data_IF_121987601236
#
_entry.id   IF_121987601236
#
_cell.length_a   1.000
_cell.length_b   1.000
_cell.length_c   1.000
_cell.angle_alpha   90.00
_cell.angle_beta   90.00
_cell.angle_gamma   90.00
#
_symmetry.space_group_name_H-M   'P 1'
#
loop_
_entity.id
_entity.type
_entity.pdbx_description
1 polymer ?
#
# COMPACT_ATOMS: atom_id res chain seq x y z
N UNK A 1 -78.58 8.56 -15.21
CA UNK A 1 -77.44 9.27 -14.29
C UNK A 1 -76.47 8.33 -13.19
N UNK A 2 -77.51 7.37 -12.25
CA UNK A 2 -77.26 7.30 -10.73
C UNK A 2 -76.67 5.83 -11.24
N UNK A 3 -76.48 5.36 -12.03
CA UNK A 3 -75.50 3.60 -12.31
C UNK A 3 -74.13 3.84 -12.24
N UNK A 4 -74.13 4.77 -13.36
CA UNK A 4 -72.03 5.16 -13.36
C UNK A 4 -71.77 5.90 -12.77
N UNK A 5 -71.90 6.24 -11.65
CA UNK A 5 -71.49 7.31 -10.92
C UNK A 5 -71.27 6.09 -9.35
N UNK A 6 -71.89 5.44 -9.52
CA UNK A 6 -71.58 4.21 -7.98
C UNK A 6 -70.97 3.44 -8.84
N UNK A 7 -70.86 2.91 -9.84
CA UNK A 7 -69.45 1.96 -10.62
C UNK A 7 -67.73 2.95 -10.12
N UNK A 8 -67.66 4.35 -10.66
CA UNK A 8 -66.91 5.20 -10.45
C UNK A 8 -66.42 5.28 -9.12
N UNK A 9 -67.20 5.48 -8.37
CA UNK A 9 -66.99 5.44 -6.77
C UNK A 9 -66.73 4.14 -6.35
N UNK A 10 -66.87 3.27 -6.65
CA UNK A 10 -66.62 1.67 -6.28
C UNK A 10 -64.74 1.56 -6.72
N UNK A 11 -65.18 1.56 -8.20
CA UNK A 11 -63.82 1.48 -8.49
C UNK A 11 -62.79 2.38 -7.57
N UNK A 12 -62.97 3.79 -7.19
CA UNK A 12 -61.88 4.75 -7.07
C UNK A 12 -61.55 4.09 -5.73
N UNK A 13 -62.90 3.77 -5.07
CA UNK A 13 -62.25 3.30 -3.53
C UNK A 13 -61.45 1.92 -3.54
N UNK A 14 -61.75 0.92 -4.55
CA UNK A 14 -60.86 -0.17 -4.66
C UNK A 14 -59.29 0.64 -4.89
N UNK A 15 -59.02 1.46 -5.88
CA UNK A 15 -57.33 1.73 -5.92
C UNK A 15 -56.82 2.26 -4.84
N UNK A 16 -58.00 2.95 -3.88
CA UNK A 16 -57.20 3.90 -3.25
C UNK A 16 -57.05 2.80 -2.18
N UNK A 17 -57.73 1.90 -1.78
CA UNK A 17 -57.14 0.69 -0.91
C UNK A 17 -55.94 0.03 -1.28
N UNK A 18 -55.95 -0.53 -3.17
CA UNK A 18 -54.89 -1.76 -3.31
C UNK A 18 -53.68 -0.44 -2.92
N UNK A 19 -53.72 1.24 -3.77
CA UNK A 19 -52.53 1.56 -3.28
C UNK A 19 -52.08 2.15 -1.86
N UNK A 20 -52.79 2.31 -0.63
CA UNK A 20 -52.59 2.18 0.10
C UNK A 20 -51.99 1.05 1.12
N UNK A 21 -52.69 -0.20 0.70
CA UNK A 21 -51.68 -1.57 0.84
C UNK A 21 -50.38 -1.73 0.62
N UNK A 22 -50.19 -1.29 -1.00
CA UNK A 22 -49.14 -1.54 -1.59
C UNK A 22 -47.65 -0.25 -0.55
N UNK A 23 -48.35 0.76 -1.02
CA UNK A 23 -47.40 1.98 0.20
C UNK A 23 -47.36 1.45 1.69
N UNK A 24 -48.16 0.57 2.03
CA UNK A 24 -47.68 -0.08 3.74
C UNK A 24 -46.83 -1.52 3.35
N UNK A 25 -47.20 -1.94 2.82
CA UNK A 25 -46.24 -3.35 2.60
C UNK A 25 -44.57 -2.87 2.24
N UNK A 26 -44.71 -1.50 1.21
CA UNK A 26 -43.52 -0.92 0.91
C UNK A 26 -42.20 -0.48 2.10
N UNK A 27 -43.56 0.67 3.14
CA UNK A 27 -42.79 1.31 4.25
C UNK A 27 -42.45 0.21 5.10
N UNK A 28 -43.09 -1.15 4.89
CA UNK A 28 -43.12 -2.13 6.19
C UNK A 28 -41.25 -3.16 5.37
N UNK A 29 -41.67 -3.17 4.50
CA UNK A 29 -40.12 -3.94 3.91
C UNK A 29 -38.95 -3.43 3.89
N UNK A 30 -39.09 -2.26 3.63
CA UNK A 30 -38.03 -0.49 3.90
C UNK A 30 -37.71 -0.93 5.24
N UNK A 31 -38.20 -1.19 6.26
CA UNK A 31 -38.31 -0.48 7.86
C UNK A 31 -37.21 -1.62 8.08
N UNK A 32 -37.79 -2.89 7.48
CA UNK A 32 -37.51 -4.16 8.43
C UNK A 32 -35.95 -4.08 7.51
N UNK A 33 -35.63 -3.90 6.48
CA UNK A 33 -34.08 -3.89 5.57
C UNK A 33 -33.33 -3.18 6.49
N UNK A 34 -33.77 -1.51 6.63
CA UNK A 34 -32.98 -0.68 7.88
C UNK A 34 -32.42 -1.14 9.00
N UNK A 35 -33.51 -2.03 9.63
CA UNK A 35 -32.84 -2.82 10.79
C UNK A 35 -32.58 -4.36 11.02
N UNK A 36 -32.68 -4.30 9.88
CA UNK A 36 -31.75 -5.68 9.60
C UNK A 36 -29.77 -5.19 9.13
N UNK A 37 -30.34 -4.02 8.56
CA UNK A 37 -28.71 -3.48 8.42
C UNK A 37 -28.37 -2.89 9.19
N UNK A 38 -28.37 -2.42 10.25
CA UNK A 38 -28.72 -1.61 11.14
C UNK A 38 -27.84 -2.60 12.48
N UNK A 39 -28.74 -3.48 13.15
CA UNK A 39 -28.36 -4.76 13.35
C UNK A 39 -27.30 -5.40 13.00
N UNK A 40 -26.37 -5.44 11.70
CA UNK A 40 -25.80 -6.10 11.10
C UNK A 40 -24.47 -5.47 11.53
N UNK A 41 -24.49 -4.22 11.79
CA UNK A 41 -23.52 -3.22 11.57
C UNK A 41 -23.26 -2.70 13.24
N UNK A 42 -24.28 -3.01 13.93
CA UNK A 42 -24.10 -3.24 15.53
C UNK A 42 -23.20 -4.11 15.50
N UNK A 43 -23.74 -5.71 15.16
CA UNK A 43 -22.79 -6.80 15.31
C UNK A 43 -21.91 -6.27 15.06
N UNK A 44 -21.36 -6.07 14.11
CA UNK A 44 -20.33 -5.89 13.42
C UNK A 44 -19.00 -4.90 14.44
N UNK A 45 -19.67 -4.17 14.70
CA UNK A 45 -18.98 -3.09 15.40
C UNK A 45 -18.85 -3.42 16.87
N UNK A 46 -19.78 -4.14 17.50
CA UNK A 46 -19.33 -5.37 18.77
C UNK A 46 -18.27 -6.02 18.44
N UNK A 47 -18.27 -6.89 17.61
CA UNK A 47 -16.69 -7.50 17.26
C UNK A 47 -15.91 -6.65 17.00
N UNK A 48 -16.14 -5.62 16.35
CA UNK A 48 -14.90 -4.45 16.01
C UNK A 48 -14.10 -4.19 17.46
N UNK A 49 -14.83 -4.20 18.41
CA UNK A 49 -14.74 -3.70 20.04
C UNK A 49 -13.87 -4.62 20.22
N UNK A 50 -15.07 -5.48 20.73
CA UNK A 50 -14.14 -7.14 21.05
C UNK A 50 -12.34 -7.40 20.61
N UNK A 51 -12.55 -7.28 19.37
CA UNK A 51 -10.83 -8.02 18.96
C UNK A 51 -10.43 -6.22 19.15
N UNK A 52 -10.97 -4.86 18.95
CA UNK A 52 -9.58 -3.90 19.50
C UNK A 52 -9.35 -4.03 20.98
N UNK A 53 -10.36 -4.80 21.71
CA UNK A 53 -9.90 -4.78 23.04
C UNK A 53 -8.83 -6.11 23.42
N UNK A 54 -8.98 -7.15 22.86
CA UNK A 54 -8.15 -8.71 22.81
C UNK A 54 -6.88 -8.04 22.24
N UNK A 55 -6.69 -6.96 21.08
CA UNK A 55 -5.53 -6.56 20.68
C UNK A 55 -4.60 -5.73 21.82
N UNK A 56 -5.45 -4.70 22.15
CA UNK A 56 -4.97 -3.76 23.26
C UNK A 56 -4.43 -4.93 24.64
N UNK A 57 -5.00 -5.78 25.03
CA UNK A 57 -4.60 -6.70 26.25
C UNK A 57 -2.92 -7.38 25.52
N UNK A 58 -3.14 -7.71 24.48
CA UNK A 58 -1.94 -8.39 23.73
C UNK A 58 -0.67 -7.67 23.53
N UNK A 59 -1.38 -6.12 23.05
CA UNK A 59 -0.21 -5.11 23.31
C UNK A 59 0.59 -4.76 24.74
N UNK A 60 -0.73 -4.46 25.29
CA UNK A 60 -0.39 -4.45 26.79
C UNK A 60 0.89 -5.48 27.46
N UNK A 61 0.73 -6.51 27.04
CA UNK A 61 1.59 -8.06 27.23
C UNK A 61 2.80 -7.65 26.74
N UNK A 62 2.61 -6.86 25.42
CA UNK A 62 4.04 -6.97 24.36
C UNK A 62 4.88 -5.87 25.21
N UNK A 63 4.28 -4.65 25.89
CA UNK A 63 4.95 -3.70 26.38
C UNK A 63 5.47 -3.99 27.53
N UNK A 64 4.87 -4.76 28.09
CA UNK A 64 5.40 -5.04 29.63
C UNK A 64 6.61 -5.91 29.40
N UNK A 65 6.23 -6.75 28.64
CA UNK A 65 7.89 -7.42 27.91
C UNK A 65 8.86 -6.71 27.49
N UNK A 66 8.54 -5.49 26.91
CA UNK A 66 9.73 -4.94 26.45
C UNK A 66 10.06 -4.06 27.84
N UNK A 67 8.89 -3.67 28.76
CA UNK A 67 10.21 -2.98 29.78
C UNK A 67 10.61 -3.87 30.82
N UNK A 68 10.32 -5.03 30.43
CA UNK A 68 11.40 -6.07 31.29
C UNK A 68 12.42 -6.28 30.80
N UNK A 69 12.55 -6.37 29.25
CA UNK A 69 13.63 -6.70 28.71
C UNK A 69 14.79 -5.84 28.56
N UNK A 70 14.35 -3.75 29.12
CA UNK A 70 14.61 -2.71 29.25
C UNK A 70 15.67 -2.56 30.29
N UNK A 71 14.65 -3.10 31.38
CA UNK A 71 14.61 -3.29 32.98
C UNK A 71 16.26 -4.32 32.86
N UNK A 72 16.20 -5.48 32.41
CA UNK A 72 17.18 -6.46 32.10
C UNK A 72 18.40 -5.86 32.13
N UNK A 73 18.43 -5.11 31.02
CA UNK A 73 19.62 -4.26 30.01
C UNK A 73 19.90 -3.48 30.91
N UNK A 74 19.48 -2.32 31.92
CA UNK A 74 19.86 -1.26 32.82
C UNK A 74 20.38 -2.43 33.92
N UNK A 75 20.23 -3.50 33.98
CA UNK A 75 20.95 -3.91 35.56
C UNK A 75 22.40 -4.62 34.93
N UNK A 76 22.33 -5.24 33.18
CA UNK A 76 23.18 -6.16 32.89
C UNK A 76 24.56 -5.28 32.29
N UNK A 77 24.49 -4.07 32.45
CA UNK A 77 25.33 -3.24 31.74
C UNK A 77 26.94 -3.34 32.95
N UNK A 78 26.81 -4.00 33.95
CA UNK A 78 27.78 -4.53 34.80
C UNK A 78 29.07 -5.63 34.15
N UNK A 79 28.61 -6.33 33.49
CA UNK A 79 29.40 -7.36 32.97
C UNK A 79 29.29 -8.17 31.32
N UNK A 80 30.09 -8.32 30.86
CA UNK A 80 30.57 -8.94 29.14
C UNK A 80 29.75 -10.86 29.44
N UNK A 81 29.68 -11.04 28.38
CA UNK A 81 30.57 -11.57 27.37
C UNK A 81 28.98 -11.65 26.08
N UNK A 82 29.86 -12.18 25.15
CA UNK A 82 28.93 -12.01 23.80
C UNK A 82 28.17 -13.60 23.48
N UNK A 83 27.61 -14.33 24.35
CA UNK A 83 26.77 -15.46 23.90
C UNK A 83 25.42 -14.98 24.08
N UNK A 84 24.83 -13.98 24.69
CA UNK A 84 23.65 -14.10 24.35
C UNK A 84 22.96 -13.09 23.38
N UNK A 85 23.82 -12.54 22.52
CA UNK A 85 23.18 -11.91 21.45
C UNK A 85 22.89 -12.53 20.23
N UNK A 86 23.25 -13.90 19.90
CA UNK A 86 22.37 -14.68 19.07
C UNK A 86 20.91 -15.14 19.30
N UNK A 87 20.67 -15.30 20.61
CA UNK A 87 19.46 -16.19 20.58
C UNK A 87 18.37 -14.75 20.41
N UNK A 88 18.93 -13.81 21.32
CA UNK A 88 18.15 -12.27 21.47
C UNK A 88 18.26 -11.86 20.02
N UNK A 89 19.05 -11.88 19.16
CA UNK A 89 18.52 -11.02 17.71
C UNK A 89 17.69 -11.85 17.00
N UNK A 90 17.58 -13.51 17.19
CA UNK A 90 16.30 -14.50 16.71
C UNK A 90 15.12 -13.85 17.24
N UNK A 91 14.98 -14.10 18.73
CA UNK A 91 13.80 -13.01 19.77
C UNK A 91 13.67 -11.65 18.82
N UNK A 92 14.58 -10.76 18.77
CA UNK A 92 14.06 -9.25 18.29
C UNK A 92 14.02 -9.49 16.76
N UNK A 93 14.39 -10.36 15.80
CA UNK A 93 13.95 -10.89 14.42
C UNK A 93 12.45 -11.16 14.41
N UNK A 94 12.09 -11.70 15.16
CA UNK A 94 10.69 -12.03 15.14
C UNK A 94 9.92 -11.58 16.21
N UNK A 95 10.39 -9.82 16.49
CA UNK A 95 9.65 -9.26 17.05
C UNK A 95 9.40 -7.75 16.32
N UNK A 96 10.25 -7.54 15.54
CA UNK A 96 10.38 -6.21 13.82
C UNK A 96 9.68 -7.06 13.28
N UNK A 97 9.06 -8.01 12.71
CA UNK A 97 8.38 -8.76 11.46
C UNK A 97 7.21 -8.28 11.69
N UNK A 98 6.69 -7.96 12.72
CA UNK A 98 4.97 -7.42 12.92
C UNK A 98 4.75 -5.81 12.47
N UNK A 99 4.05 -5.82 11.39
CA UNK A 99 4.18 -4.78 10.79
C UNK A 99 3.73 -3.64 11.58
N UNK A 100 3.86 -2.48 10.79
CA UNK A 100 4.23 -1.01 12.06
C UNK A 100 2.61 -0.50 11.97
N UNK A 101 1.68 -0.44 13.24
CA UNK A 101 0.65 -0.25 13.93
C UNK A 101 -0.45 0.19 12.62
N UNK A 102 -0.13 1.09 11.97
CA UNK A 102 -0.64 1.70 11.25
C UNK A 102 -0.67 0.93 9.85
N UNK A 103 -0.51 -0.28 9.54
CA UNK A 103 -1.16 -1.30 9.03
C UNK A 103 -2.16 -1.90 8.80
N UNK A 104 -2.56 -1.98 10.08
CA UNK A 104 -3.85 -2.52 10.73
C UNK A 104 -5.35 -2.45 9.87
N UNK A 105 -5.10 -1.25 9.26
CA UNK A 105 -6.45 -0.96 7.72
C UNK A 105 -6.16 -1.78 6.91
N UNK A 106 -5.05 -2.37 6.38
CA UNK A 106 -4.57 -3.05 5.15
C UNK A 106 -5.66 -4.59 4.85
N UNK A 107 -6.32 -5.18 6.21
CA UNK A 107 -7.16 -6.14 6.51
C UNK A 107 -8.76 -5.58 5.47
N UNK A 108 -8.74 -4.26 6.28
CA UNK A 108 -10.78 -3.80 5.97
C UNK A 108 -10.25 -3.68 4.61
N UNK A 109 -9.40 -3.43 3.83
CA UNK A 109 -9.83 -3.08 1.99
C UNK A 109 -9.13 -4.13 1.24
N UNK A 110 -8.32 -4.89 2.37
CA UNK A 110 -7.77 -6.49 1.17
C UNK A 110 -8.20 -7.54 2.37
N UNK A 111 -9.30 -8.13 2.35
CA UNK A 111 -9.55 -8.93 3.47
C UNK A 111 -9.53 -10.44 3.31
N UNK A 112 -9.10 -10.82 2.01
CA UNK A 112 -8.66 -11.66 1.30
C UNK A 112 -6.86 -12.22 2.35
N UNK A 113 -6.46 -10.99 2.48
CA UNK A 113 -5.12 -11.26 3.01
C UNK A 113 -4.86 -11.95 4.68
N UNK A 114 -6.14 -12.02 4.97
CA UNK A 114 -6.50 -12.03 6.78
C UNK A 114 -6.47 -13.88 6.42
N UNK A 115 -6.44 -14.56 5.43
CA UNK A 115 -6.13 -16.22 4.87
C UNK A 115 -4.70 -15.85 4.89
N UNK A 116 -4.50 -15.15 4.69
CA UNK A 116 -2.86 -15.32 4.10
C UNK A 116 -1.96 -13.97 3.97
N UNK A 117 -1.90 -13.75 5.91
CA UNK A 117 -0.97 -13.18 5.79
C UNK A 117 0.61 -12.71 5.83
N UNK A 118 0.85 -13.80 5.57
CA UNK A 118 2.70 -13.81 4.56
C UNK A 118 2.33 -13.17 3.46
N UNK A 119 1.28 -13.07 2.86
CA UNK A 119 1.03 -12.28 1.29
C UNK A 119 1.75 -11.03 1.05
N UNK A 120 1.44 -10.42 3.09
CA UNK A 120 1.74 -8.97 2.90
C UNK A 120 3.77 -8.84 2.70
N UNK A 121 4.35 -9.80 3.32
CA UNK A 121 5.62 -9.72 2.96
C UNK A 121 6.12 -10.44 1.22
N UNK A 122 7.23 -9.84 0.88
CA UNK A 122 7.55 -9.95 -0.41
C UNK A 122 8.12 -11.32 -0.72
N UNK A 123 8.02 -12.05 -1.66
CA UNK A 123 9.35 -12.82 -1.60
C UNK A 123 10.75 -12.21 -2.29
N UNK A 124 11.34 -12.22 -1.72
CA UNK A 124 12.92 -11.38 -1.87
C UNK A 124 13.84 -12.42 -2.44
N UNK A 125 13.58 -11.90 -3.74
CA UNK A 125 14.70 -13.09 -4.69
C UNK A 125 16.28 -12.45 -4.46
N UNK A 126 16.51 -11.26 -4.61
CA UNK A 126 18.22 -10.88 -4.34
C UNK A 126 17.77 -9.62 -3.33
N UNK A 127 18.44 -9.76 -2.28
CA UNK A 127 18.36 -8.48 -1.20
C UNK A 127 19.58 -9.14 -0.44
N UNK A 128 20.20 -8.41 0.77
CA UNK A 128 21.18 -7.75 1.64
C UNK A 128 20.41 -7.37 2.97
N UNK A 129 18.90 -6.84 2.84
CA UNK A 129 18.49 -6.15 3.93
C UNK A 129 19.24 -5.16 4.34
N UNK A 130 19.43 -4.43 3.33
CA UNK A 130 20.29 -3.06 3.86
C UNK A 130 19.14 -1.60 4.17
N UNK A 131 19.30 -0.97 5.20
CA UNK A 131 18.68 -0.36 5.79
C UNK A 131 19.32 1.07 6.59
N UNK A 132 18.63 1.94 6.45
CA UNK A 132 19.07 3.13 7.07
C UNK A 132 19.82 4.12 5.77
N UNK A 133 19.60 4.05 4.92
CA UNK A 133 20.13 4.29 3.70
C UNK A 133 19.55 5.94 3.55
N UNK A 134 19.84 7.38 3.09
CA UNK A 134 19.06 8.21 2.66
C UNK A 134 18.15 8.50 1.71
N UNK A 135 18.11 7.37 0.67
CA UNK A 135 17.57 7.37 -0.17
C UNK A 135 16.82 5.95 -0.97
N UNK A 136 15.62 5.05 -0.89
CA UNK A 136 15.46 4.34 -1.43
C UNK A 136 14.57 4.73 -2.46
N UNK A 137 14.71 3.94 -3.94
CA UNK A 137 14.52 4.27 -4.85
C UNK A 137 13.67 2.80 -5.64
N UNK A 138 12.39 3.06 -5.65
CA UNK A 138 11.63 2.28 -6.21
C UNK A 138 11.11 1.65 -7.96
N UNK A 139 11.69 0.92 -8.44
CA UNK A 139 11.60 0.80 -9.84
C UNK A 139 10.68 -0.88 -10.24
N UNK A 140 9.18 -0.56 -10.26
CA UNK A 140 8.29 -1.59 -10.49
C UNK A 140 8.46 -2.00 -12.16
N UNK A 141 8.28 -3.48 -11.93
CA UNK A 141 8.57 -4.28 -13.68
C UNK A 141 7.55 -4.56 -13.78
N UNK A 142 7.11 -5.08 -14.84
CA UNK A 142 5.82 -6.15 -15.71
C UNK A 142 6.19 -6.50 -16.58
N UNK A 143 5.97 -7.77 -17.30
CA UNK A 143 5.74 -8.46 -18.56
C UNK A 143 5.44 -7.73 -19.66
N UNK A 144 6.53 -7.36 -20.23
CA UNK A 144 5.99 -6.72 -21.68
C UNK A 144 6.37 -7.80 -22.78
N UNK A 145 5.90 -7.57 -24.07
CA UNK A 145 5.82 -8.87 -24.83
C UNK A 145 7.14 -8.47 -25.56
N UNK A 146 7.49 -7.12 -26.45
CA UNK A 146 8.38 -6.63 -27.17
C UNK A 146 10.06 -6.79 -26.72
N UNK A 147 9.52 -5.69 -25.55
CA UNK A 147 11.36 -5.50 -24.88
C UNK A 147 11.39 -4.96 -23.14
N UNK A 148 12.20 -5.49 -23.04
CA UNK A 148 12.17 -5.21 -21.26
C UNK A 148 13.36 -3.80 -21.43
N UNK A 149 13.23 -2.65 -20.65
CA UNK A 149 13.67 -1.77 -20.73
C UNK A 149 14.65 -1.30 -19.31
N UNK A 150 14.54 -2.43 -18.24
CA UNK A 150 14.53 -2.55 -16.76
C UNK A 150 16.39 -2.62 -16.89
N UNK A 151 16.64 -3.20 -17.81
CA UNK A 151 18.56 -3.20 -17.72
C UNK A 151 19.39 -1.63 -18.08
N UNK A 152 18.35 -1.16 -19.35
CA UNK A 152 18.85 0.38 -19.91
C UNK A 152 18.91 1.12 -18.51
N UNK A 153 17.67 1.05 -17.92
CA UNK A 153 17.50 2.00 -16.64
C UNK A 153 18.45 2.36 -15.61
N UNK A 154 18.61 0.41 -15.17
CA UNK A 154 19.40 0.43 -14.01
C UNK A 154 21.06 0.76 -14.42
N UNK A 155 21.39 0.59 -15.81
CA UNK A 155 22.74 0.91 -16.34
C UNK A 155 22.75 2.75 -15.97
N UNK A 156 21.80 3.25 -16.39
CA UNK A 156 22.08 4.55 -16.05
C UNK A 156 21.92 5.16 -15.18
N UNK A 157 21.05 4.79 -14.30
CA UNK A 157 21.17 4.91 -12.71
C UNK A 157 22.18 4.80 -12.35
N UNK A 158 22.99 3.76 -12.07
CA UNK A 158 24.42 3.46 -11.78
C UNK A 158 25.48 3.93 -12.13
N UNK A 159 25.60 3.87 -13.44
CA UNK A 159 26.96 5.03 -14.15
C UNK A 159 27.05 6.17 -13.46
N UNK A 160 25.74 6.89 -13.55
CA UNK A 160 25.89 8.31 -12.69
C UNK A 160 25.43 8.74 -11.09
N UNK A 161 25.68 7.59 -10.81
CA UNK A 161 25.85 7.04 -9.12
C UNK A 161 27.91 7.16 -8.85
N UNK A 162 27.92 7.94 -8.08
CA UNK A 162 29.12 7.42 -6.89
C UNK A 162 28.83 6.31 -6.15
N UNK A 163 30.64 5.90 -5.40
CA UNK A 163 30.61 4.98 -5.13
C UNK A 163 29.74 5.62 -3.33
N UNK A 164 30.44 6.56 -2.96
CA UNK A 164 29.55 7.08 -1.88
C UNK A 164 28.15 6.82 -2.22
N UNK A 165 27.28 7.34 -2.84
CA UNK A 165 26.09 7.47 -3.22
C UNK A 165 25.35 6.25 -3.35
N UNK A 166 25.97 5.15 -4.27
CA UNK A 166 25.93 3.85 -4.27
C UNK A 166 25.50 3.18 -2.53
N UNK A 167 26.29 3.70 -1.38
CA UNK A 167 26.32 3.40 -0.05
C UNK A 167 25.30 3.88 0.57
N UNK A 168 25.03 4.86 0.40
CA UNK A 168 23.42 5.68 0.78
C UNK A 168 22.45 5.57 0.23
N UNK A 169 22.06 4.50 -0.66
CA UNK A 169 20.80 3.88 -1.26
C UNK A 169 20.70 3.04 -1.50
N UNK A 170 19.50 2.40 -1.57
CA UNK A 170 19.09 0.92 -2.10
C UNK A 170 17.66 1.21 -3.39
N UNK A 171 18.36 0.47 -4.26
CA UNK A 171 17.48 0.38 -5.56
C UNK A 171 16.43 -0.93 -5.16
N UNK A 172 14.83 -0.87 -5.07
CA UNK A 172 14.26 -2.03 -4.76
C UNK A 172 13.34 -2.54 -6.48
N UNK A 173 13.80 -3.40 -7.33
CA UNK A 173 12.94 -4.16 -7.93
C UNK A 173 11.95 -4.94 -7.83
N UNK A 174 10.91 -4.01 -7.89
CA UNK A 174 9.41 -4.99 -7.85
C UNK A 174 9.11 -5.74 -9.12
N UNK A 175 8.95 -6.84 -9.19
CA UNK A 175 8.66 -7.32 -10.51
C UNK A 175 7.25 -7.81 -9.61
N UNK A 176 6.87 -7.04 -11.01
CA UNK A 176 5.12 -7.13 -10.51
C UNK A 176 4.00 -8.35 -11.23
N UNK A 177 5.35 -9.50 -10.79
CA UNK A 177 4.60 -10.84 -11.60
C UNK A 177 4.66 -11.92 -10.73
N UNK A 178 3.34 -12.50 -11.06
CA UNK A 178 3.35 -14.04 -9.58
C UNK A 178 4.07 -15.06 -10.58
N UNK A 179 4.13 -15.11 -11.59
CA UNK A 179 5.12 -16.46 -12.33
C UNK A 179 6.01 -16.13 -12.06
N UNK A 180 6.82 -17.60 -11.23
CA UNK A 180 8.52 -17.90 -10.88
C UNK A 180 9.49 -17.79 -11.95
N UNK A 181 8.81 -18.47 -12.72
CA UNK A 181 9.94 -18.72 -13.68
C UNK A 181 10.43 -17.40 -14.41
N UNK A 182 9.26 -16.34 -14.78
CA UNK A 182 9.33 -14.98 -14.81
C UNK A 182 10.50 -14.30 -13.95
N UNK A 183 9.91 -13.96 -12.92
CA UNK A 183 10.42 -13.76 -11.97
C UNK A 183 12.09 -13.78 -11.26
N UNK A 184 12.21 -15.46 -11.64
CA UNK A 184 13.44 -15.70 -11.79
C UNK A 184 14.45 -15.74 -12.82
N UNK A 185 13.93 -15.11 -13.89
CA UNK A 185 14.51 -14.94 -15.00
C UNK A 185 15.33 -13.47 -15.37
N UNK A 186 14.33 -12.57 -14.80
CA UNK A 186 14.95 -11.64 -14.35
C UNK A 186 15.71 -11.34 -13.00
N UNK A 187 15.53 -11.83 -12.41
CA UNK A 187 16.86 -12.05 -11.10
C UNK A 187 18.00 -12.18 -11.41
N UNK A 188 17.67 -13.50 -12.36
CA UNK A 188 18.85 -14.05 -12.60
C UNK A 188 19.71 -13.32 -14.01
N UNK A 189 19.03 -12.10 -15.03
CA UNK A 189 19.17 -11.47 -15.55
C UNK A 189 20.18 -10.20 -15.12
N UNK A 190 19.76 -9.69 -14.09
CA UNK A 190 20.16 -8.81 -12.84
C UNK A 190 20.90 -9.41 -12.23
N UNK A 191 21.24 -10.27 -11.80
CA UNK A 191 22.21 -11.00 -10.61
C UNK A 191 23.84 -11.14 -11.56
N UNK A 192 23.50 -11.33 -13.05
CA UNK A 192 24.64 -11.79 -14.07
C UNK A 192 24.85 -9.95 -14.98
N UNK A 193 23.95 -9.13 -14.57
CA UNK A 193 24.56 -7.75 -15.41
C UNK A 193 25.04 -6.72 -14.48
N UNK A 194 25.02 -7.42 -12.75
CA UNK A 194 25.14 -5.95 -11.52
C UNK A 194 25.52 -6.83 -10.38
N UNK A 195 26.39 -7.98 -10.52
CA UNK A 195 26.67 -8.53 -9.31
C UNK A 195 27.25 -7.82 -8.63
N UNK A 196 28.45 -6.87 -8.35
CA UNK A 196 28.54 -5.67 -7.36
C UNK A 196 27.75 -5.25 -6.81
N UNK A 197 26.69 -4.53 -7.49
CA UNK A 197 25.58 -3.95 -6.72
C UNK A 197 24.43 -4.66 -6.21
N UNK A 198 25.00 -6.10 -6.33
CA UNK A 198 23.90 -6.83 -5.22
C UNK A 198 24.45 -7.45 -4.26
N UNK A 199 25.62 -7.86 -4.49
CA UNK A 199 27.09 -7.92 -3.67
C UNK A 199 26.75 -7.19 -2.40
N UNK A 200 26.83 -6.23 -3.05
CA UNK A 200 26.93 -5.05 -1.78
C UNK A 200 25.44 -4.39 -1.36
N UNK A 201 24.77 -5.18 -1.88
CA UNK A 201 22.77 -4.97 -1.14
C UNK A 201 22.41 -3.64 -1.58
N UNK A 202 22.82 -2.86 -2.66
CA UNK A 202 22.72 -1.28 -2.85
C UNK A 202 21.18 -1.76 -4.33
N UNK A 203 21.40 -3.10 -4.61
CA UNK A 203 20.48 -3.57 -5.60
C UNK A 203 19.41 -4.65 -4.78
N UNK A 204 18.21 -4.13 -5.21
CA UNK A 204 17.38 -5.99 -4.27
C UNK A 204 16.32 -5.92 -5.12
N UNK A 205 15.79 -7.38 -5.62
CA UNK A 205 14.86 -7.86 -6.36
C UNK A 205 13.70 -8.32 -5.16
N UNK A 206 12.62 -7.95 -5.70
CA UNK A 206 11.62 -8.08 -5.28
C UNK A 206 10.17 -8.78 -5.59
N UNK A 207 9.28 -9.66 -5.57
CA UNK A 207 7.93 -10.16 -5.94
C UNK A 207 6.80 -10.51 -5.01
N UNK A 208 5.55 -10.22 -5.25
CA UNK A 208 4.25 -10.59 -4.81
C UNK A 208 4.31 -12.09 -4.98
N UNK A 209 3.60 -12.48 -3.92
CA UNK A 209 2.84 -13.63 -3.81
C UNK A 209 1.37 -13.81 -4.59
N UNK A 210 0.85 -14.32 -5.42
CA UNK A 210 -0.28 -14.61 -5.76
C UNK A 210 -1.45 -14.07 -5.25
N UNK A 211 -1.21 -14.64 -3.46
CA UNK A 211 -2.56 -14.47 -2.99
C UNK A 211 -2.15 -12.80 -2.14
N UNK A 212 -1.39 -12.26 -2.41
CA UNK A 212 -1.31 -10.89 -2.12
C UNK A 212 -2.80 -10.22 -3.20
N UNK A 213 -2.71 -10.43 -4.36
CA UNK A 213 -3.78 -9.81 -5.36
C UNK A 213 -5.23 -10.04 -4.68
N UNK A 214 -6.13 -9.72 -4.65
CA UNK A 214 -8.00 -9.40 -4.70
C UNK A 214 -7.83 -10.28 -6.41
N UNK A 215 -9.39 -11.04 -6.07
CA UNK A 215 -9.95 -10.84 -7.03
C UNK A 215 -10.35 -9.89 -8.59
N UNK A 216 -9.54 -9.87 -9.04
CA UNK A 216 -9.68 -8.55 -10.16
C UNK A 216 -10.66 -9.17 -11.45
N UNK A 217 -10.94 -10.26 -11.52
CA UNK A 217 -12.03 -10.07 -12.57
C UNK A 217 -13.70 -9.20 -12.73
N UNK A 218 -13.91 -9.56 -11.54
CA UNK A 218 -15.20 -8.52 -11.26
C UNK A 218 -15.09 -6.77 -11.01
N UNK A 219 -14.39 -6.12 -11.63
CA UNK A 219 -14.43 -5.14 -11.48
C UNK A 219 -15.56 -3.82 -11.86
N UNK A 220 -15.64 -2.98 -11.76
CA UNK A 220 -16.70 -1.51 -12.25
C UNK A 220 -15.77 -1.26 -13.45
N UNK A 221 -16.13 -1.00 -14.99
CA UNK A 221 -15.73 -0.37 -15.93
C UNK A 221 -16.11 1.06 -15.22
N UNK A 222 -15.32 1.95 -15.51
CA UNK A 222 -15.46 3.50 -15.06
C UNK A 222 -14.22 4.24 -16.15
N UNK A 223 -14.87 5.39 -15.83
CA UNK A 223 -14.02 6.55 -17.17
C UNK A 223 -13.82 5.85 -19.17
N UNK A 224 -14.65 5.07 -19.30
CA UNK A 224 -14.74 4.62 -20.64
C UNK A 224 -13.48 3.64 -21.03
N UNK A 225 -13.22 3.22 -19.49
CA UNK A 225 -11.72 2.06 -19.55
C UNK A 225 -12.18 0.78 -19.95
N UNK A 226 -11.86 -0.04 -21.03
CA UNK A 226 -11.75 -1.65 -21.27
C UNK A 226 -12.02 -2.61 -19.85
N UNK A 227 -12.25 -3.22 -19.49
CA UNK A 227 -12.24 -4.13 -18.43
C UNK A 227 -10.78 -4.47 -18.13
N UNK A 228 -9.48 -4.28 -18.78
CA UNK A 228 -8.43 -5.06 -19.10
C UNK A 228 -7.46 -3.70 -18.74
N UNK A 229 -8.12 -2.44 -19.26
CA UNK A 229 -7.29 -1.01 -18.16
C UNK A 229 -7.90 -0.87 -16.94
N UNK A 230 -9.10 -0.81 -16.35
CA UNK A 230 -9.44 -1.17 -15.78
C UNK A 230 -8.26 -1.97 -14.39
N UNK A 231 -8.26 -3.04 -14.66
CA UNK A 231 -7.70 -4.52 -14.32
C UNK A 231 -6.53 -4.06 -13.73
N UNK A 232 -5.77 -3.04 -14.89
CA UNK A 232 -3.90 -2.51 -14.86
C UNK A 232 -4.10 -1.34 -14.03
N UNK A 233 -4.92 -0.75 -13.86
CA UNK A 233 -4.71 0.38 -13.03
C UNK A 233 -5.26 0.47 -11.49
N UNK A 234 -6.41 -0.68 -11.37
CA UNK A 234 -6.32 -1.18 -10.53
C UNK A 234 -5.05 -2.17 -9.95
N UNK A 235 -4.25 -3.02 -10.97
CA UNK A 235 -3.37 -3.90 -10.34
C UNK A 235 -2.06 -2.80 -9.75
N UNK A 236 -1.77 -1.92 -10.38
CA UNK A 236 -0.86 -0.93 -10.26
C UNK A 236 -1.06 0.08 -9.09
N UNK A 237 -2.26 0.29 -8.32
CA UNK A 237 -2.55 0.75 -6.90
C UNK A 237 -1.83 -0.58 -6.18
N UNK A 238 -1.99 -1.51 -6.14
CA UNK A 238 -1.72 -2.50 -5.14
C UNK A 238 0.28 -2.55 -5.52
N UNK A 239 0.26 -2.77 -6.43
CA UNK A 239 1.74 -3.16 -6.73
C UNK A 239 2.50 -1.89 -6.03
N UNK A 240 2.25 -0.44 -6.86
CA UNK A 240 2.84 0.91 -5.57
C UNK A 240 2.88 0.81 -4.64
N UNK A 241 1.78 0.40 -3.96
CA UNK A 241 1.51 0.18 -2.38
C UNK A 241 2.41 -0.91 -1.64
N UNK A 242 2.18 -1.98 -2.36
CA UNK A 242 3.29 -2.85 -1.68
C UNK A 242 5.03 -2.47 -1.88
N UNK A 243 5.57 -1.78 -3.42
CA UNK A 243 6.31 -1.23 -2.92
C UNK A 243 7.02 0.16 -2.27
N UNK A 244 6.26 0.99 -2.29
CA UNK A 244 6.04 1.64 -0.80
C UNK A 244 6.08 1.10 0.61
N UNK A 245 5.39 -0.01 1.17
CA UNK A 245 5.36 -0.25 2.26
C UNK A 245 6.72 -0.88 2.40
N UNK A 246 7.09 -1.98 1.37
CA UNK A 246 8.66 -2.17 1.71
C UNK A 246 9.67 -1.26 1.77
N UNK A 247 9.75 -0.49 1.02
CA UNK A 247 10.62 0.78 0.97
C UNK A 247 10.30 1.33 2.47
N UNK A 248 9.34 1.29 3.09
CA UNK A 248 9.10 1.95 4.25
C UNK A 248 10.42 2.17 5.61
N UNK A 249 10.73 0.98 6.00
CA UNK A 249 12.00 1.16 6.77
C UNK A 249 13.30 1.14 6.34
N UNK A 250 13.39 1.09 5.01
CA UNK A 250 14.89 1.18 4.48
C UNK A 250 15.69 2.34 4.54
N UNK A 251 14.92 3.37 4.39
CA UNK A 251 15.98 5.32 4.34
C UNK A 251 14.66 6.04 4.57
N UNK A 252 15.78 7.55 4.77
CA UNK A 252 14.65 8.70 4.97
C UNK A 252 13.41 9.12 3.82
N UNK A 253 13.86 9.01 2.52
CA UNK A 253 13.42 9.23 1.37
C UNK A 253 12.89 8.02 0.71
N UNK A 254 11.78 7.94 -0.33
CA UNK A 254 11.30 7.30 -1.05
C UNK A 254 11.10 7.88 -2.35
N UNK A 255 11.70 7.85 -3.69
CA UNK A 255 11.70 8.03 -4.76
C UNK A 255 10.73 6.96 -5.45
N UNK A 256 9.69 7.11 -6.29
CA UNK A 256 9.27 6.28 -7.00
C UNK A 256 9.90 6.59 -8.54
N UNK A 257 10.14 5.62 -9.34
CA UNK A 257 10.55 5.57 -10.44
C UNK A 257 9.63 4.41 -11.52
N UNK A 258 10.17 4.35 -12.67
CA UNK A 258 9.27 3.33 -14.23
C UNK A 258 10.60 2.68 -14.59
N UNK A 259 10.48 1.58 -15.04
CA UNK A 259 11.26 0.57 -15.78
C UNK A 259 12.36 1.03 -16.99
N UNK A 260 11.70 2.17 -17.45
CA UNK A 260 11.82 2.92 -19.27
C UNK A 260 12.09 4.43 -19.05
N UNK A 261 13.37 4.57 -17.75
CA UNK A 261 14.08 6.18 -17.70
C UNK A 261 15.33 6.02 -18.40
N UNK A 262 15.72 7.45 -18.41
CA UNK A 262 17.24 7.53 -18.37
C UNK A 262 17.28 8.69 -17.37
N UNK A 263 18.64 8.09 -16.51
CA UNK A 263 19.05 9.41 -15.11
C UNK A 263 19.70 10.91 -15.39
N UNK A 264 19.39 11.90 -15.32
CA UNK A 264 20.46 13.06 -15.53
C UNK A 264 21.37 13.14 -15.07
N UNK A 265 22.38 13.72 -15.24
CA UNK A 265 23.88 13.83 -14.52
C UNK A 265 23.61 14.35 -13.39
N UNK A 266 23.99 13.96 -12.25
CA UNK A 266 24.13 14.07 -11.04
C UNK A 266 22.61 14.33 -10.38
N UNK A 267 21.90 13.17 -10.82
CA UNK A 267 20.59 13.58 -10.36
C UNK A 267 20.03 13.20 -8.73
N UNK A 268 20.91 11.96 -8.38
CA UNK A 268 21.36 11.64 -7.14
C UNK A 268 21.27 13.03 -5.69
N UNK A 269 22.66 13.41 -5.78
CA UNK A 269 22.98 14.68 -5.67
C UNK A 269 22.09 15.51 -5.42
N UNK A 270 21.31 16.38 -6.46
CA UNK A 270 20.09 16.94 -7.16
C UNK A 270 19.07 16.79 -5.97
N UNK A 271 18.62 15.48 -5.99
CA UNK A 271 17.23 15.37 -5.83
C UNK A 271 17.30 15.35 -4.10
N UNK A 272 19.01 14.92 -3.52
CA UNK A 272 18.89 14.86 -1.78
C UNK A 272 19.07 16.21 -1.23
N UNK A 273 20.15 16.82 -2.06
CA UNK A 273 20.26 18.77 -1.84
C UNK A 273 18.76 19.45 -1.74
N UNK A 274 17.86 19.30 -3.11
CA UNK A 274 16.67 19.32 -2.53
C UNK A 274 15.78 18.92 -1.68
N UNK A 275 15.54 17.93 -1.51
CA UNK A 275 14.80 17.39 -0.45
C UNK A 275 15.28 18.10 1.39
N UNK A 276 16.63 17.70 1.46
CA UNK A 276 17.22 18.46 2.95
C UNK A 276 16.72 20.70 2.58
N UNK A 277 16.92 20.80 1.78
CA UNK A 277 17.03 22.14 1.54
C UNK A 277 15.35 22.70 1.85
N UNK A 278 14.45 21.50 2.00
CA UNK A 278 13.07 22.02 2.51
C UNK A 278 13.05 21.99 4.13
N UNK A 279 12.51 22.47 4.27
CA UNK A 279 12.02 22.74 6.00
C UNK A 279 10.89 21.29 5.70
N UNK A 280 11.39 20.46 7.24
CA UNK A 280 10.72 18.99 7.27
C UNK A 280 9.38 18.94 7.47
N UNK A 281 8.48 20.33 7.80
CA UNK A 281 7.04 20.23 7.74
C UNK A 281 6.01 20.90 7.09
N UNK A 282 7.14 21.24 6.15
CA UNK A 282 6.30 22.11 5.05
C UNK A 282 5.71 21.50 3.89
N UNK A 283 6.06 19.84 3.29
CA UNK A 283 5.49 19.25 2.27
C UNK A 283 5.40 18.36 2.40
N UNK A 284 4.46 17.50 1.26
CA UNK A 284 4.29 16.63 1.13
C UNK A 284 4.75 15.29 0.25
N UNK A 285 5.16 16.11 -0.69
CA UNK A 285 6.02 15.03 -1.91
C UNK A 285 6.46 16.24 -2.77
N UNK A 286 7.75 16.18 -3.32
CA UNK A 286 8.48 16.90 -3.93
C UNK A 286 9.02 15.90 -5.40
N UNK A 287 8.58 17.15 -6.38
CA UNK A 287 8.31 16.55 -7.71
C UNK A 287 9.51 16.70 -8.63
N UNK A 288 9.94 15.92 -9.36
CA UNK A 288 11.18 15.30 -10.46
C UNK A 288 10.85 14.95 -11.94
N UNK A 289 9.61 14.83 -12.20
CA UNK A 289 9.35 14.33 -13.53
C UNK A 289 7.74 15.11 -13.40
N UNK A 290 7.21 15.26 -14.66
CA UNK A 290 6.04 16.00 -14.70
C UNK A 290 5.29 14.90 -16.12
N UNK A 291 5.37 14.16 -15.86
CA UNK A 291 4.58 12.63 -16.46
C UNK A 291 4.65 11.57 -15.07
N UNK A 292 2.99 11.65 -14.85
CA UNK A 292 2.25 10.55 -13.77
C UNK A 292 2.78 10.51 -12.83
N UNK A 293 3.15 9.68 -12.19
CA UNK A 293 3.09 8.58 -10.74
C UNK A 293 4.70 8.93 -10.39
N UNK A 294 5.61 8.47 -11.80
CA UNK A 294 6.90 8.85 -12.03
C UNK A 294 7.39 10.35 -11.48
N UNK A 295 8.93 9.81 -10.52
CA UNK A 295 9.46 11.06 -10.07
C UNK A 295 9.08 11.66 -8.90
N UNK A 296 8.15 11.11 -8.07
CA UNK A 296 7.40 11.29 -6.74
C UNK A 296 8.53 10.87 -5.95
N UNK A 297 8.73 11.89 -5.27
CA UNK A 297 9.63 11.71 -3.89
C UNK A 297 9.04 12.30 -2.97
N UNK A 298 9.09 10.88 -1.80
CA UNK A 298 8.35 10.66 -0.71
C UNK A 298 8.75 10.50 0.80
N UNK A 299 8.50 11.26 2.45
CA UNK A 299 9.17 10.93 3.05
C UNK A 299 9.05 9.50 3.62
N UNK A 300 10.13 8.24 4.05
CA UNK A 300 9.67 7.00 4.24
C UNK A 300 7.99 7.21 5.45
N UNK A 301 8.56 7.83 6.32
CA UNK A 301 7.74 8.45 7.65
C UNK A 301 6.23 8.79 7.13
N UNK A 302 5.75 8.48 5.94
CA UNK A 302 4.29 9.47 5.26
C UNK A 302 3.95 8.35 4.49
N UNK A 303 4.55 7.18 4.10
CA UNK A 303 4.08 6.17 3.05
C UNK A 303 2.74 5.74 3.84
N UNK A 304 2.74 5.02 4.94
CA UNK A 304 1.94 4.33 5.49
C UNK A 304 0.84 5.09 5.27
N UNK A 305 0.70 6.29 5.62
CA UNK A 305 -0.77 7.03 5.13
C UNK A 305 -0.95 7.38 3.68
N UNK A 306 -0.32 7.41 2.91
CA UNK A 306 -0.56 7.73 1.95
C UNK A 306 -0.97 6.44 1.01
N UNK A 307 -0.24 5.31 1.49
CA UNK A 307 -0.60 3.82 1.09
C UNK A 307 -1.88 3.61 1.47
N UNK A 308 -2.49 3.87 2.84
CA UNK A 308 -3.33 3.28 3.19
C UNK A 308 -4.77 4.07 2.53
N UNK A 309 -4.83 5.78 1.77
CA UNK A 309 -4.84 6.31 1.19
C UNK A 309 -5.73 5.41 -0.18
N UNK A 310 -4.65 5.29 -0.96
CA UNK A 310 -4.27 4.75 -2.23
C UNK A 310 -4.96 2.97 -1.86
N UNK A 311 -4.76 2.27 -0.85
CA UNK A 311 -5.83 1.04 -0.62
C UNK A 311 -6.99 1.43 -0.71
N UNK A 312 -7.50 2.57 0.38
CA UNK A 312 -8.99 2.93 0.28
C UNK A 312 -9.79 3.25 -1.26
N UNK A 313 -9.00 3.59 -2.30
CA UNK A 313 -10.00 3.66 -3.32
C UNK A 313 -9.23 3.51 -4.87
N UNK A 314 -8.25 2.19 -4.71
CA UNK A 314 -7.85 1.14 -5.79
C UNK A 314 -8.59 0.97 -7.03
N UNK A 315 -9.73 0.80 -6.15
CA UNK A 315 -10.82 0.03 -7.54
C UNK A 315 -11.23 1.21 -8.32
N UNK A 316 -11.86 2.22 -7.76
CA UNK A 316 -12.04 3.54 -8.18
C UNK A 316 -11.52 4.70 -9.20
N UNK A 317 -10.62 4.69 -8.75
CA UNK A 317 -9.26 5.53 -9.66
C UNK A 317 -8.13 4.99 -10.17
N UNK A 318 -7.44 5.49 -10.92
CA UNK A 318 -5.96 5.10 -11.25
C UNK A 318 -4.94 6.23 -10.14
N UNK A 319 -3.91 5.54 -9.74
CA UNK A 319 -2.46 6.13 -8.69
C UNK A 319 -2.88 8.05 -8.70
N UNK A 320 -2.41 8.10 -9.90
CA UNK A 320 -1.98 9.39 -9.86
C UNK A 320 -3.56 10.42 -10.05
N UNK A 321 -4.88 10.03 -9.98
CA UNK A 321 -6.17 11.15 -9.49
C UNK A 321 -5.76 10.63 -7.74
N UNK A 322 -5.61 9.36 -7.64
CA UNK A 322 -5.34 9.24 -6.08
C UNK A 322 -4.43 10.27 -5.40
N UNK A 323 -3.62 10.21 -6.10
CA UNK A 323 -2.40 11.45 -5.14
C UNK A 323 -2.58 12.81 -5.35
N UNK A 324 -3.47 13.21 -6.29
CA UNK A 324 -3.95 14.42 -7.02
C UNK A 324 -5.04 14.85 -5.44
N UNK A 325 -6.01 13.81 -5.50
CA UNK A 325 -6.77 14.07 -4.72
C UNK A 325 -6.64 13.73 -3.05
N UNK A 326 -5.15 13.07 -3.01
CA UNK A 326 -4.77 12.95 -1.35
C UNK A 326 -4.27 14.52 -1.04
N UNK A 327 -3.12 14.96 -2.01
CA UNK A 327 -3.05 16.40 -2.31
C UNK A 327 -3.74 17.72 -1.79
N UNK A 328 -4.89 17.59 -2.92
CA UNK A 328 -5.85 18.53 -2.60
C UNK A 328 -6.82 18.47 -1.31
N UNK A 329 -6.87 17.49 -0.86
CA UNK A 329 -7.55 17.42 0.69
C UNK A 329 -6.65 17.74 1.45
N UNK A 330 -5.35 17.48 1.71
CA UNK A 330 -3.90 17.82 2.48
C UNK A 330 -3.74 19.20 2.62
N UNK A 331 -3.51 19.99 1.37
CA UNK A 331 -2.83 21.51 1.10
C UNK A 331 -4.45 22.50 0.71
N UNK A 332 -5.49 22.13 0.26
CA UNK A 332 -6.36 22.93 -0.32
C UNK A 332 -7.14 23.02 0.97
N UNK A 333 -6.82 24.53 1.40
CA UNK A 333 -8.07 25.08 3.01
C UNK A 333 -9.36 25.40 2.56
N UNK A 334 -10.28 24.62 2.31
CA UNK A 334 -11.62 25.82 1.82
C UNK A 334 -12.18 26.81 2.31
N UNK A 335 -11.41 27.23 3.39
CA UNK A 335 -11.68 28.62 4.24
C UNK A 335 -11.33 29.58 3.79
N UNK A 336 -10.35 29.45 2.20
CA UNK A 336 -9.54 30.53 1.71
C UNK A 336 -9.85 30.85 0.28
N UNK A 337 -11.23 29.64 0.10
CA UNK A 337 -12.21 30.37 -1.48
C UNK A 337 -13.60 31.44 -0.99
#
# INVERSE_FOLDING_TARGET
ETLKDVFAYSVLYCLYSFLSLSWFLFLGNGLDTYQSQFLELHQRLLYAEKENKKRSRELSIVLDAIKLVVAERLNSTANHTESQNDAMKLKMSNFTSKLPLHLTNIYYYLPHLQEHENSLYPNVVIGQGRIGVSLVMGIPTVKREKQSYLMGTLNSLFYEMSSEQKNDCVVVIFVAEVNAEYVNSIAESVRTSFPNEVQSGVLEVISPLASYYPDLSNLKETFGDSKERVRWRTKQNLDYSFLMLYAQPKGTFYLQLEDDIVAKPQYFQKIKTFALSKPSDEWIILEFSQLGFIGKLFRTKDLPLIVEFFLMFYKDKPIDWLLDHLLWVKVCNPEKD
#
